data_IF_570496238241
#
_entry.id   IF_570496238241
#
_cell.length_a   1.000
_cell.length_b   1.000
_cell.length_c   1.000
_cell.angle_alpha   90.00
_cell.angle_beta   90.00
_cell.angle_gamma   90.00
#
_symmetry.space_group_name_H-M   'P 1'
#
loop_
_entity.id
_entity.type
_entity.pdbx_description
1 polymer ?
#
# COMPACT_ATOMS: atom_id res chain seq x y z
N UNK A 1 5.65 -11.82 -18.83
CA UNK A 1 6.20 -11.41 -17.71
C UNK A 1 5.51 -11.80 -16.01
N UNK A 2 6.53 -12.10 -15.58
CA UNK A 2 5.66 -12.74 -13.92
C UNK A 2 5.22 -11.01 -13.31
N UNK A 3 4.35 -11.09 -12.64
CA UNK A 3 3.65 -10.02 -12.24
C UNK A 3 4.57 -9.15 -11.17
N UNK A 4 5.38 -10.36 -10.35
CA UNK A 4 6.41 -9.96 -9.78
C UNK A 4 7.97 -9.46 -10.47
N UNK A 5 8.06 -10.17 -11.60
CA UNK A 5 9.26 -9.22 -12.54
C UNK A 5 8.38 -7.77 -12.61
N UNK A 6 7.31 -7.80 -12.87
CA UNK A 6 6.75 -6.67 -13.43
C UNK A 6 6.77 -5.24 -12.69
N UNK A 7 6.08 -5.65 -11.57
CA UNK A 7 6.21 -4.70 -10.36
C UNK A 7 7.83 -4.88 -9.68
N UNK A 8 8.80 -5.53 -9.82
CA UNK A 8 10.01 -4.97 -9.35
C UNK A 8 10.92 -4.44 -10.00
N UNK A 9 10.55 -4.66 -11.57
CA UNK A 9 10.93 -3.64 -12.32
C UNK A 9 10.12 -2.17 -12.21
N UNK A 10 9.36 -1.55 -11.65
CA UNK A 10 8.82 -0.81 -11.68
C UNK A 10 9.39 -0.20 -10.23
N UNK A 11 9.68 -1.17 -9.32
CA UNK A 11 9.95 -0.12 -7.82
C UNK A 11 11.68 -0.21 -8.68
N UNK A 12 12.40 -0.86 -9.06
CA UNK A 12 13.69 -0.76 -9.69
C UNK A 12 14.09 1.04 -10.15
N UNK A 13 13.05 0.98 -11.24
CA UNK A 13 13.21 2.51 -11.66
C UNK A 13 12.77 3.46 -11.15
N UNK A 14 11.82 3.37 -9.75
CA UNK A 14 11.29 4.58 -8.86
C UNK A 14 12.23 5.01 -7.73
N UNK A 15 13.00 3.89 -7.22
CA UNK A 15 14.48 3.67 -6.87
C UNK A 15 14.08 3.58 -5.35
N UNK A 16 14.91 2.33 -4.78
CA UNK A 16 14.55 1.44 -3.54
C UNK A 16 15.22 2.92 -2.55
N UNK A 17 15.99 3.84 -2.52
CA UNK A 17 15.91 5.11 -1.64
C UNK A 17 14.78 5.74 -1.34
N UNK A 18 13.60 5.69 -2.18
CA UNK A 18 12.57 6.23 -1.50
C UNK A 18 11.50 5.43 -1.12
N UNK A 19 11.78 4.02 -0.68
CA UNK A 19 10.84 2.96 0.18
C UNK A 19 10.86 3.38 1.68
N UNK A 20 9.88 3.44 2.37
CA UNK A 20 9.73 3.53 3.61
C UNK A 20 9.29 2.64 4.34
N UNK A 21 9.14 2.05 5.54
CA UNK A 21 8.79 1.41 6.64
C UNK A 21 8.00 2.11 7.92
N UNK A 22 6.81 1.57 7.71
CA UNK A 22 6.05 1.93 9.27
C UNK A 22 5.96 1.03 9.97
N UNK A 23 5.98 0.85 11.10
CA UNK A 23 5.58 0.02 11.87
C UNK A 23 4.43 0.42 13.50
N UNK A 24 3.28 0.11 13.90
CA UNK A 24 2.48 0.51 14.79
C UNK A 24 2.16 -0.69 15.46
N UNK A 25 2.25 -0.86 16.81
CA UNK A 25 2.02 -2.06 17.73
C UNK A 25 2.85 -2.42 18.77
N UNK A 26 2.46 -3.41 19.28
CA UNK A 26 3.49 -4.08 20.40
C UNK A 26 4.72 -4.39 19.28
N UNK A 27 5.93 -4.93 20.10
CA UNK A 27 7.39 -5.50 20.28
C UNK A 27 7.37 -7.38 20.21
N UNK A 28 6.23 -7.66 21.29
CA UNK A 28 6.88 -8.93 21.61
C UNK A 28 5.71 -9.48 21.18
N UNK A 29 6.03 -10.98 21.05
CA UNK A 29 5.48 -12.04 20.46
C UNK A 29 4.02 -12.00 21.33
N UNK A 30 3.07 -12.02 20.02
CA UNK A 30 1.53 -11.97 20.18
C UNK A 30 1.01 -11.06 20.55
N UNK A 31 1.56 -9.54 20.64
CA UNK A 31 1.12 -8.29 20.76
C UNK A 31 0.41 -7.92 19.27
N UNK A 32 -0.63 -7.04 19.21
CA UNK A 32 -1.33 -6.86 17.91
C UNK A 32 -0.38 -5.79 17.22
N UNK A 33 -0.22 -5.97 15.95
CA UNK A 33 0.77 -5.12 15.10
C UNK A 33 0.65 -5.26 13.89
N UNK A 34 1.03 -3.82 13.21
CA UNK A 34 0.86 -3.63 11.61
C UNK A 34 2.00 -3.23 11.01
N UNK A 35 2.77 -3.60 10.15
CA UNK A 35 3.49 -2.75 9.46
C UNK A 35 3.10 -2.66 7.80
N UNK A 36 3.92 -1.54 7.49
CA UNK A 36 4.02 -1.29 5.96
C UNK A 36 5.24 -0.87 5.26
N UNK A 37 5.25 -1.17 4.02
CA UNK A 37 6.27 -0.74 3.20
C UNK A 37 5.62 -0.18 1.77
N UNK A 38 6.20 1.14 1.83
CA UNK A 38 5.42 1.99 1.00
C UNK A 38 6.25 2.31 -0.23
N UNK A 39 6.63 2.18 -1.38
CA UNK A 39 7.54 2.91 -2.40
C UNK A 39 6.57 3.93 -3.41
N UNK A 40 6.76 4.31 -4.24
CA UNK A 40 5.82 5.70 -5.26
C UNK A 40 5.28 4.90 -6.07
N UNK A 41 5.43 3.43 -5.83
CA UNK A 41 5.27 2.55 -7.15
C UNK A 41 4.01 1.14 -6.96
N UNK A 42 4.16 1.42 -5.39
CA UNK A 42 3.14 0.30 -4.57
C UNK A 42 3.01 0.24 -3.08
N UNK A 43 2.22 -0.54 -2.72
CA UNK A 43 2.21 -0.11 -0.94
C UNK A 43 1.70 -1.96 -0.39
N UNK A 44 2.68 -2.12 0.04
CA UNK A 44 2.38 -3.53 0.97
C UNK A 44 2.07 -3.00 2.42
N UNK A 45 1.16 -3.68 2.78
CA UNK A 45 0.55 -3.84 4.32
C UNK A 45 0.15 -4.98 4.87
N UNK A 46 0.60 -5.45 5.81
CA UNK A 46 0.63 -6.63 6.91
C UNK A 46 -0.45 -5.72 8.33
N UNK A 47 -1.36 -6.66 8.57
CA UNK A 47 -2.51 -6.14 9.98
C UNK A 47 -2.16 -7.49 10.44
N UNK A 48 -1.92 -7.58 11.58
CA UNK A 48 -2.32 -8.43 12.74
C UNK A 48 -2.99 -8.11 13.78
N UNK A 49 -4.05 -7.26 14.26
CA UNK A 49 -4.09 -7.13 15.13
C UNK A 49 -5.73 -7.41 15.99
N UNK A 50 -5.99 -8.36 14.90
CA UNK A 50 -7.60 -8.88 14.88
C UNK A 50 -7.81 -10.39 15.76
N UNK A 51 -8.84 -10.89 16.92
CA UNK A 51 -9.02 -11.94 17.11
C UNK A 51 -7.62 -12.03 18.02
N UNK A 52 -7.23 -11.05 19.25
CA UNK A 52 -6.19 -11.01 19.72
C UNK A 52 -4.90 -11.61 18.98
N UNK A 53 -4.37 -10.79 17.98
CA UNK A 53 -3.30 -10.71 16.73
C UNK A 53 -3.29 -12.38 16.52
N UNK A 54 -4.30 -13.00 16.02
CA UNK A 54 -4.73 -14.65 15.64
C UNK A 54 -5.00 -14.53 14.10
N UNK A 55 -5.37 -13.63 13.32
CA UNK A 55 -5.92 -13.36 11.97
C UNK A 55 -5.20 -12.55 11.51
N UNK A 56 -4.19 -12.78 10.74
CA UNK A 56 -3.46 -12.03 9.21
C UNK A 56 -4.44 -11.66 8.46
N UNK A 57 -3.97 -10.55 7.50
CA UNK A 57 -4.40 -9.64 6.89
C UNK A 57 -2.96 -9.44 5.94
N UNK A 58 -2.74 -9.70 4.44
CA UNK A 58 -1.77 -8.80 3.76
C UNK A 58 -2.22 -8.60 2.76
N UNK A 59 -1.98 -6.96 2.37
CA UNK A 59 -2.19 -6.52 1.14
C UNK A 59 -0.95 -6.16 0.36
N UNK A 60 -1.51 -6.24 -0.97
CA UNK A 60 -0.22 -5.45 -1.86
C UNK A 60 -1.22 -4.52 -2.67
N UNK A 61 -0.91 -3.25 -3.14
CA UNK A 61 -1.24 -2.65 -4.08
C UNK A 61 -0.62 -2.23 -4.76
N UNK A 62 -0.94 -2.05 -5.84
CA UNK A 62 -0.12 -1.17 -7.09
C UNK A 62 -1.49 0.44 -7.36
N UNK A 63 -0.66 1.46 -7.77
CA UNK A 63 -1.70 2.10 -7.19
C UNK A 63 -2.14 2.97 -8.43
N UNK A 64 -0.88 2.18 -9.89
CA UNK A 64 -1.98 2.23 -11.57
C UNK A 64 -3.16 1.06 -11.43
N UNK A 65 -3.47 0.24 -10.84
CA UNK A 65 -3.66 -1.04 -11.04
C UNK A 65 -5.33 -1.11 -10.23
N UNK A 66 -5.48 -0.15 -9.00
CA UNK A 66 -6.52 -0.09 -8.46
C UNK A 66 -7.69 -0.39 -9.02
N UNK A 67 -8.53 -1.33 -8.33
CA UNK A 67 -10.14 -1.47 -8.92
C UNK A 67 -11.01 -0.80 -8.48
N UNK A 68 -11.87 -0.43 -9.87
CA UNK A 68 -12.65 0.74 -9.53
C UNK A 68 -12.76 1.96 -10.28
N UNK A 69 -13.76 3.23 -10.30
CA UNK A 69 -13.43 4.28 -11.02
C UNK A 69 -12.09 5.50 -10.37
N UNK A 70 -12.06 6.09 -10.96
CA UNK A 70 -11.32 7.22 -10.50
C UNK A 70 -12.30 8.41 -10.29
N UNK A 71 -12.79 8.23 -9.16
CA UNK A 71 -13.92 8.99 -8.99
C UNK A 71 -13.48 10.50 -8.47
N UNK A 72 -12.20 10.75 -8.07
CA UNK A 72 -11.94 11.86 -7.64
C UNK A 72 -11.48 12.77 -8.59
N UNK A 73 -10.64 11.84 -9.83
CA UNK A 73 -10.32 12.86 -11.24
C UNK A 73 -11.72 13.09 -11.98
N UNK A 74 -12.88 12.15 -11.87
CA UNK A 74 -14.05 12.31 -12.42
C UNK A 74 -14.90 13.97 -12.08
N UNK A 75 -14.56 14.14 -10.46
CA UNK A 75 -15.06 15.13 -9.83
C UNK A 75 -14.68 16.35 -10.12
N UNK A 76 -13.39 16.50 -10.18
CA UNK A 76 -12.35 17.79 -11.30
C UNK A 76 -12.58 17.97 -12.16
N UNK A 77 -13.15 16.58 -12.99
CA UNK A 77 -13.76 17.22 -14.67
C UNK A 77 -14.92 17.87 -14.64
N UNK A 78 -15.80 16.74 -13.62
CA UNK A 78 -17.27 17.73 -13.82
C UNK A 78 -17.72 18.73 -12.82
N UNK A 79 -16.72 19.53 -11.92
CA UNK A 79 -17.16 20.47 -10.98
C UNK A 79 -15.97 21.38 -10.71
N UNK A 80 -16.70 22.57 -11.07
CA UNK A 80 -15.83 24.06 -11.53
C UNK A 80 -15.13 23.91 -9.95
N UNK A 81 -13.88 23.84 -9.25
CA UNK A 81 -13.41 24.46 -8.23
C UNK A 81 -12.84 25.61 -8.61
N UNK A 82 -13.21 26.78 -7.72
CA UNK A 82 -12.68 28.05 -7.82
C UNK A 82 -11.00 27.97 -6.63
N UNK A 83 -10.25 28.26 -6.95
CA UNK A 83 -9.18 28.65 -5.94
C UNK A 83 -9.34 29.44 -4.74
#
# INVERSE_FOLDING_TARGET
>A
ADVADTDLNKIEKAGFDKIYFGWAGGLERGDGHYYRVQGPTFLLEYDNTQNNANHIHAVWRDFAGDFGEDILRKHYEQTPHDK
#
